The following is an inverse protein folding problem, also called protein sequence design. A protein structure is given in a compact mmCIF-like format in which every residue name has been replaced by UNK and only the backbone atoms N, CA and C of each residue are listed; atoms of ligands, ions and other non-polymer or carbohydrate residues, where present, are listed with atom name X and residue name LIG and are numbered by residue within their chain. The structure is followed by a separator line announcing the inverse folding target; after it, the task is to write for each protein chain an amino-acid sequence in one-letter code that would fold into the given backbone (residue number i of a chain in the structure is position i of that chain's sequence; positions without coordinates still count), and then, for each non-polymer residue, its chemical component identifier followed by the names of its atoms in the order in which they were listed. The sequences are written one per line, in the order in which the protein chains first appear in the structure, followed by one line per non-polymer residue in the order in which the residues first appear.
data_IF_184055537382
#
_entry.id   IF_184055537382
#
_cell.length_a   1.000
_cell.length_b   1.000
_cell.length_c   1.000
_cell.angle_alpha   90.00
_cell.angle_beta   90.00
_cell.angle_gamma   90.00
#
_symmetry.space_group_name_H-M   'P 1'
#
loop_
_entity.id
_entity.type
_entity.pdbx_description
1 polymer ?
#
# COMPACT_ATOMS: atom_id res chain seq x y z
N UNK A 1 -4.03 -46.26 24.66
CA UNK A 1 -4.45 -44.57 23.29
C UNK A 1 -5.10 -43.57 25.04
N UNK A 2 -4.42 -43.03 25.43
CA UNK A 2 -5.04 -42.31 26.68
C UNK A 2 -6.57 -41.01 26.11
N UNK A 3 -7.46 -41.27 26.57
CA UNK A 3 -8.57 -40.20 25.84
C UNK A 3 -8.32 -39.12 26.80
N UNK A 4 -8.17 -38.31 26.15
CA UNK A 4 -8.11 -36.95 26.72
C UNK A 4 -9.76 -36.51 26.90
N UNK A 5 -10.04 -36.56 28.66
CA UNK A 5 -11.60 -35.60 28.86
C UNK A 5 -11.79 -34.86 28.15
N UNK A 6 -12.79 -34.58 27.04
CA UNK A 6 -13.13 -33.24 26.53
C UNK A 6 -14.05 -32.44 27.25
N UNK A 7 -14.18 -32.49 28.50
CA UNK A 7 -14.37 -32.18 29.15
C UNK A 7 -14.05 -31.58 30.63
N UNK A 8 -13.62 -30.11 30.60
CA UNK A 8 -13.06 -29.15 31.96
C UNK A 8 -14.00 -29.58 33.36
N UNK A 9 -12.87 -29.30 34.01
CA UNK A 9 -13.22 -29.94 35.59
C UNK A 9 -13.72 -28.90 36.06
N UNK A 10 -14.16 -27.56 35.68
CA UNK A 10 -15.15 -26.48 36.69
C UNK A 10 -15.59 -25.71 35.10
N UNK A 11 -16.99 -25.12 35.52
CA UNK A 11 -17.23 -24.38 34.46
C UNK A 11 -16.95 -22.76 34.16
N UNK A 12 -16.21 -22.24 35.55
CA UNK A 12 -15.74 -21.63 35.20
C UNK A 12 -14.26 -21.59 34.20
N UNK A 13 -13.89 -22.26 34.65
CA UNK A 13 -12.52 -22.56 33.71
C UNK A 13 -12.87 -22.79 32.25
N UNK A 14 -13.95 -23.69 32.16
CA UNK A 14 -14.47 -23.80 30.57
C UNK A 14 -14.86 -22.26 29.90
N UNK A 15 -15.50 -21.80 31.01
CA UNK A 15 -15.76 -20.10 30.34
C UNK A 15 -14.94 -19.06 30.14
N UNK A 16 -14.17 -18.92 30.99
CA UNK A 16 -12.49 -18.15 30.38
C UNK A 16 -11.86 -19.24 29.66
N UNK A 17 -11.60 -20.37 28.89
CA UNK A 17 -11.05 -21.11 28.45
C UNK A 17 -11.61 -20.47 26.43
N UNK A 18 -12.97 -20.72 26.81
CA UNK A 18 -14.03 -20.29 25.61
C UNK A 18 -13.69 -18.47 25.46
N UNK A 19 -13.47 -18.03 26.43
CA UNK A 19 -13.65 -16.46 26.35
C UNK A 19 -12.17 -16.12 25.68
N UNK A 20 -10.88 -16.36 26.51
CA UNK A 20 -9.80 -16.57 25.76
C UNK A 20 -9.94 -16.14 24.75
N UNK A 21 -9.93 -18.00 24.08
CA UNK A 21 -9.87 -18.54 22.67
C UNK A 21 -10.68 -18.28 21.45
N UNK A 22 -12.21 -17.30 22.25
CA UNK A 22 -12.41 -16.88 20.73
C UNK A 22 -11.99 -14.88 21.26
N UNK A 23 -11.38 -14.20 22.00
CA UNK A 23 -11.03 -12.99 22.08
C UNK A 23 -9.42 -12.76 21.34
N UNK A 24 -8.53 -13.79 21.19
CA UNK A 24 -7.21 -13.88 21.03
C UNK A 24 -7.32 -13.50 19.73
N UNK A 25 -8.37 -14.48 18.87
CA UNK A 25 -8.58 -14.55 17.27
C UNK A 25 -9.26 -13.08 17.02
N UNK A 26 -10.14 -12.31 17.47
CA UNK A 26 -10.41 -11.31 17.13
C UNK A 26 -9.27 -9.89 17.59
N UNK A 27 -8.71 -10.53 18.49
CA UNK A 27 -7.59 -8.89 18.73
C UNK A 27 -6.34 -9.17 17.50
N UNK A 28 -6.18 -10.83 17.08
CA UNK A 28 -5.29 -10.66 15.54
C UNK A 28 -5.66 -10.03 14.75
N UNK A 29 -7.45 -10.49 14.18
CA UNK A 29 -7.76 -10.06 13.15
C UNK A 29 -7.59 -8.79 13.09
N UNK A 30 -8.28 -8.04 14.52
CA UNK A 30 -8.37 -6.36 14.45
C UNK A 30 -6.85 -6.01 14.51
N UNK A 31 -5.74 -6.15 15.04
CA UNK A 31 -4.18 -5.75 14.96
C UNK A 31 -3.78 -5.83 13.35
N UNK A 32 -4.45 -7.24 12.41
CA UNK A 32 -4.23 -7.32 11.11
C UNK A 32 -5.00 -5.95 10.30
N UNK A 33 -5.96 -5.89 10.53
CA UNK A 33 -6.69 -4.71 10.11
C UNK A 33 -6.53 -3.28 10.22
N UNK A 34 -5.62 -3.14 11.71
CA UNK A 34 -4.86 -2.14 12.22
C UNK A 34 -3.95 -1.57 11.01
N UNK A 35 -3.11 -2.63 11.08
CA UNK A 35 -1.85 -3.04 10.13
C UNK A 35 -2.06 -2.50 8.64
N UNK A 36 -3.23 -3.45 8.40
CA UNK A 36 -3.39 -3.38 6.29
C UNK A 36 -3.83 -1.33 6.49
N UNK A 37 -4.63 -1.00 7.50
CA UNK A 37 -5.04 0.45 7.27
C UNK A 37 -3.82 1.47 6.98
N UNK A 38 -2.99 1.06 8.16
CA UNK A 38 -1.54 2.01 8.42
C UNK A 38 -0.92 1.99 7.02
N UNK A 39 -0.51 0.42 6.86
CA UNK A 39 0.62 0.17 5.35
C UNK A 39 -0.18 0.90 4.32
N UNK A 40 -1.37 0.89 3.91
CA UNK A 40 -2.12 1.85 2.68
C UNK A 40 -1.88 3.31 3.25
N UNK A 41 -2.22 3.98 4.34
CA UNK A 41 -1.95 5.53 4.36
C UNK A 41 -0.65 6.05 4.23
N UNK A 42 0.41 5.11 5.07
CA UNK A 42 2.10 6.22 4.90
C UNK A 42 2.27 5.90 3.29
N UNK A 43 2.30 4.50 2.60
CA UNK A 43 3.01 4.38 1.22
C UNK A 43 1.85 5.26 0.58
N UNK A 44 0.84 5.45 0.92
CA UNK A 44 0.06 6.53 -0.21
C UNK A 44 0.38 7.91 -0.04
N UNK A 45 0.91 8.49 1.29
CA UNK A 45 1.52 9.45 1.57
C UNK A 45 2.80 9.81 0.86
N UNK A 46 3.59 9.02 0.91
CA UNK A 46 5.28 9.31 0.26
C UNK A 46 4.89 9.15 -1.16
N UNK A 47 4.22 8.02 -1.31
CA UNK A 47 4.19 7.93 -3.25
C UNK A 47 3.67 8.83 -3.68
N UNK A 48 2.61 9.41 -3.46
CA UNK A 48 1.83 10.97 -3.74
C UNK A 48 2.40 12.30 -3.66
N UNK A 49 3.46 12.81 -2.77
CA UNK A 49 4.87 13.52 -2.51
C UNK A 49 5.53 13.22 -3.78
N UNK A 50 6.38 12.28 -3.71
CA UNK A 50 7.28 11.93 -4.81
C UNK A 50 6.86 12.21 -5.97
N UNK A 51 5.92 11.50 -6.74
CA UNK A 51 5.46 11.51 -7.96
C UNK A 51 4.88 12.94 -8.52
N UNK A 52 4.32 13.56 -7.35
CA UNK A 52 3.80 15.21 -7.87
C UNK A 52 5.44 15.72 -8.03
N UNK A 53 6.28 15.64 -7.61
CA UNK A 53 7.31 16.41 -7.46
C UNK A 53 7.95 16.12 -8.69
N UNK A 54 8.09 15.05 -8.85
CA UNK A 54 9.17 14.65 -10.18
C UNK A 54 8.30 15.01 -11.30
N UNK A 55 7.44 15.13 -11.03
CA UNK A 55 6.35 15.40 -12.65
C UNK A 55 5.82 17.00 -12.82
N UNK A 56 6.00 17.70 -11.49
CA UNK A 56 6.50 19.19 -11.71
C UNK A 56 7.70 19.75 -12.12
N UNK A 57 8.79 18.84 -11.49
CA UNK A 57 10.17 19.29 -11.56
C UNK A 57 10.25 19.28 -13.62
N UNK A 58 9.72 17.87 -14.01
CA UNK A 58 10.06 17.81 -15.57
C UNK A 58 8.85 18.73 -16.08
N UNK A 59 8.13 19.46 -15.95
CA UNK A 59 7.44 19.99 -16.68
C UNK A 59 8.41 21.23 -16.52
N UNK A 60 8.94 21.89 -15.17
CA UNK A 60 9.07 23.08 -15.07
C UNK A 60 10.96 22.91 -16.28
N UNK A 61 11.75 21.77 -16.44
CA UNK A 61 12.62 22.08 -17.53
C UNK A 61 12.29 21.70 -18.66
N UNK A 62 10.81 21.59 -18.97
CA UNK A 62 10.08 21.74 -20.77
C UNK A 62 10.15 23.14 -20.34
N UNK A 63 9.88 24.20 -19.73
CA UNK A 63 9.41 25.45 -20.07
C UNK A 63 11.15 26.02 -19.88
N UNK A 64 11.79 25.31 -19.10
CA UNK A 64 13.19 26.19 -19.29
C UNK A 64 13.80 25.39 -21.04
N UNK A 65 13.84 24.46 -21.14
CA UNK A 65 14.12 24.52 -22.10
C UNK A 65 13.06 25.35 -23.30
N UNK A 66 12.41 25.53 -23.26
CA UNK A 66 11.31 26.94 -24.35
C UNK A 66 11.88 28.07 -24.26
N UNK A 67 12.04 28.41 -23.13
CA UNK A 67 12.90 29.48 -22.21
C UNK A 67 13.83 29.81 -23.35
N UNK A 68 15.08 28.96 -22.82
CA UNK A 68 16.13 28.55 -23.47
C UNK A 68 16.59 28.99 -25.24
N UNK A 69 15.35 28.35 -25.98
CA UNK A 69 15.02 28.07 -27.60
C UNK A 69 14.57 29.30 -28.03
N UNK A 70 13.99 29.84 -27.14
CA UNK A 70 13.03 31.30 -27.32
C UNK A 70 14.55 32.29 -27.79
N UNK A 71 14.85 32.64 -26.40
CA UNK A 71 16.22 33.22 -26.46
C UNK A 71 17.14 33.15 -27.72
N UNK A 72 17.66 31.99 -27.49
CA UNK A 72 18.30 31.76 -28.98
C UNK A 72 18.06 32.14 -30.08
N UNK A 73 16.67 31.88 -30.50
CA UNK A 73 16.06 32.43 -31.62
C UNK A 73 15.88 33.82 -31.74
N UNK A 74 15.54 34.78 -30.82
CA UNK A 74 15.53 36.27 -30.53
C UNK A 74 16.69 36.87 -30.52
N UNK A 75 17.96 36.16 -30.00
CA UNK A 75 19.42 36.73 -30.19
C UNK A 75 19.87 36.68 -31.94
N UNK A 76 19.33 35.40 -32.34
CA UNK A 76 19.56 35.42 -34.09
C UNK A 76 18.77 36.74 -34.93
N UNK A 77 17.41 36.84 -34.43
CA UNK A 77 16.70 37.95 -35.04
C UNK A 77 17.43 39.48 -34.43
N UNK A 78 17.91 39.69 -33.56
CA UNK A 78 17.83 41.08 -33.06
C UNK A 78 19.80 41.63 -32.57
N UNK A 79 20.82 40.38 -32.42
CA UNK A 79 22.02 40.45 -32.64
C UNK A 79 22.30 41.14 -31.57
N UNK A 80 21.49 40.68 -30.29
CA UNK A 80 22.04 41.88 -28.92
C UNK A 80 22.78 41.20 -27.95
N UNK A 81 23.77 41.98 -27.63
CA UNK A 81 25.13 41.04 -26.60
C UNK A 81 23.92 40.82 -25.57
N UNK A 82 22.66 41.09 -24.89
CA UNK A 82 22.35 41.12 -23.83
C UNK A 82 21.37 39.85 -23.91
N UNK A 83 20.66 39.82 -24.96
CA UNK A 83 20.11 38.49 -25.31
C UNK A 83 21.49 37.21 -25.44
N UNK A 84 22.50 37.34 -25.36
CA UNK A 84 23.47 36.27 -25.58
C UNK A 84 23.17 36.34 -23.73
N UNK A 85 23.57 37.16 -23.57
CA UNK A 85 24.04 36.81 -21.96
C UNK A 85 22.86 36.17 -21.00
N UNK A 86 21.47 36.53 -21.50
CA UNK A 86 20.27 35.82 -21.09
C UNK A 86 20.10 33.99 -21.50
N UNK A 87 20.38 33.94 -22.97
CA UNK A 87 20.73 32.61 -23.34
C UNK A 87 21.39 31.60 -22.65
N UNK A 88 22.95 32.30 -22.54
CA UNK A 88 23.60 31.57 -21.42
C UNK A 88 23.43 31.28 -20.18
N UNK A 89 22.78 32.31 -19.38
CA UNK A 89 22.01 32.21 -17.85
C UNK A 89 21.04 31.08 -17.97
N UNK A 90 20.05 31.11 -19.09
CA UNK A 90 18.87 30.17 -19.08
C UNK A 90 20.23 28.57 -19.29
N UNK A 91 20.26 28.30 -20.38
CA UNK A 91 21.51 27.68 -20.63
C UNK A 91 22.32 27.05 -19.50
N UNK A 92 22.38 27.61 -18.67
CA UNK A 92 23.18 27.28 -17.11
C UNK A 92 22.43 26.66 -16.16
N UNK A 93 21.15 27.66 -16.03
CA UNK A 93 20.37 26.93 -15.23
C UNK A 93 19.52 25.80 -15.76
N UNK A 94 19.13 25.57 -16.93
CA UNK A 94 18.96 24.25 -16.87
C UNK A 94 19.96 22.77 -16.76
N UNK A 95 21.26 23.41 -17.30
CA UNK A 95 22.31 22.18 -16.88
C UNK A 95 22.38 22.00 -15.21
N UNK A 96 22.32 23.15 -14.51
CA UNK A 96 21.79 22.47 -12.75
C UNK A 96 20.65 21.85 -12.32
N UNK A 97 19.40 22.36 -13.49
CA UNK A 97 18.05 21.49 -13.48
C UNK A 97 18.43 19.99 -13.80
N UNK A 98 19.13 19.51 -14.92
CA UNK A 98 19.77 18.33 -15.18
C UNK A 98 20.43 17.56 -14.39
N UNK A 99 21.40 18.30 -13.82
CA UNK A 99 22.45 17.90 -13.14
C UNK A 99 21.51 16.90 -11.88
N UNK A 100 20.22 18.00 -11.38
CA UNK A 100 19.56 17.78 -9.70
C UNK A 100 18.78 16.51 -10.45
N UNK A 101 18.70 16.42 -11.33
CA UNK A 101 17.68 14.98 -11.56
C UNK A 101 18.52 13.81 -12.45
N UNK A 102 20.00 13.85 -12.14
CA UNK A 102 20.70 13.12 -12.56
C UNK A 102 20.52 11.62 -11.97
N UNK A 103 20.33 11.55 -10.70
CA UNK A 103 19.87 10.38 -9.88
C UNK A 103 18.74 10.35 -10.25
N UNK A 104 17.63 10.13 -10.76
CA UNK A 104 16.47 10.45 -10.54
C UNK A 104 16.12 9.60 -12.50
N UNK A 105 16.92 9.89 -13.29
CA UNK A 105 16.37 9.03 -14.62
C UNK A 105 16.60 7.70 -14.98
N UNK A 106 16.31 6.86 -15.33
CA UNK A 106 16.35 5.33 -15.31
C UNK A 106 17.81 4.96 -16.45
N UNK A 107 17.60 6.16 -17.11
CA UNK A 107 18.70 5.71 -18.87
C UNK A 107 19.95 7.22 -18.53
N UNK A 108 21.37 6.31 -18.08
CA UNK A 108 21.95 7.73 -18.07
C UNK A 108 22.34 8.15 -19.62
N UNK A 109 21.96 7.37 -20.80
CA UNK A 109 22.57 7.62 -21.95
C UNK A 109 21.59 8.99 -22.22
N UNK A 110 20.20 9.06 -21.96
CA UNK A 110 19.60 10.19 -21.91
C UNK A 110 19.97 11.75 -21.10
N UNK A 111 20.70 11.28 -20.05
CA UNK A 111 21.44 12.46 -19.34
C UNK A 111 22.34 12.55 -20.57
N UNK A 112 23.32 11.86 -21.02
CA UNK A 112 24.37 12.43 -21.72
C UNK A 112 24.16 12.89 -23.12
N UNK A 113 23.01 12.11 -23.75
CA UNK A 113 22.57 13.00 -24.71
C UNK A 113 22.35 14.81 -24.55
N UNK A 114 21.13 14.67 -23.34
CA UNK A 114 20.89 16.32 -22.99
C UNK A 114 22.21 17.23 -22.74
N UNK A 115 22.93 16.38 -22.25
CA UNK A 115 24.46 17.33 -21.50
C UNK A 115 25.30 17.51 -23.14
N UNK A 116 25.73 16.90 -23.44
CA UNK A 116 26.43 16.82 -24.95
C UNK A 116 25.27 17.95 -25.75
N UNK A 117 23.89 18.12 -25.94
CA UNK A 117 23.60 18.76 -26.75
C UNK A 117 23.67 20.00 -26.19
N UNK A 118 23.17 20.28 -25.15
CA UNK A 118 23.73 21.40 -23.83
C UNK A 118 25.35 22.20 -24.24
N UNK A 119 26.02 20.92 -24.48
CA UNK A 119 27.26 21.38 -25.39
C UNK A 119 27.45 21.92 -26.41
N UNK A 120 26.94 21.15 -27.11
CA UNK A 120 26.86 21.67 -28.53
C UNK A 120 26.11 23.17 -29.05
N UNK A 121 25.22 23.47 -27.83
CA UNK A 121 24.53 24.79 -28.08
C UNK A 121 25.56 25.88 -27.49
N UNK A 122 26.76 25.44 -26.83
CA UNK A 122 27.18 26.61 -26.87
C UNK A 122 27.68 27.95 -27.26
N UNK A 123 28.21 27.92 -28.20
CA UNK A 123 27.84 28.93 -29.18
C UNK A 123 27.04 29.17 -30.17
N UNK A 124 26.31 30.13 -30.03
CA UNK A 124 25.17 30.85 -30.93
C UNK A 124 25.35 30.63 -32.10
N UNK A 125 24.69 29.94 -33.15
CA UNK A 125 25.71 30.50 -34.48
C UNK A 125 23.85 30.54 -35.16
N UNK A 126 24.30 31.84 -35.90
CA UNK A 126 23.31 32.72 -36.81
C UNK A 126 22.74 32.80 -38.04
N UNK A 127 22.23 32.44 -38.77
CA UNK A 127 22.14 33.02 -40.25
C UNK A 127 21.16 33.56 -40.62
N UNK A 128 20.82 34.96 -41.37
CA UNK A 128 19.86 35.25 -42.10
C UNK A 128 18.61 35.30 -40.92
N UNK A 129 18.28 35.91 -39.32
CA UNK A 129 18.18 36.77 -38.74
C UNK A 129 17.42 34.81 -37.91
N UNK A 130 17.76 34.14 -38.17
CA UNK A 130 17.62 32.79 -37.44
C UNK A 130 18.44 31.90 -36.82
N UNK A 131 18.71 30.69 -36.28
CA UNK A 131 19.25 30.24 -36.60
C UNK A 131 20.28 28.94 -37.55
N UNK A 132 21.34 28.71 -37.48
CA UNK A 132 22.01 28.02 -38.90
C UNK A 132 21.31 26.97 -38.68
N UNK A 133 21.66 25.92 -39.86
CA UNK A 133 20.72 24.58 -40.11
C UNK A 133 21.71 23.61 -39.07
N UNK A 134 22.84 23.98 -38.85
CA UNK A 134 23.04 22.93 -37.98
C UNK A 134 22.61 23.14 -35.93
N UNK A 135 23.02 24.50 -35.85
CA UNK A 135 22.27 24.81 -34.83
C UNK A 135 20.79 24.80 -34.69
N UNK A 136 19.89 24.64 -35.72
CA UNK A 136 18.62 24.60 -35.93
C UNK A 136 18.98 22.95 -35.78
N UNK A 137 18.97 22.40 -36.23
CA UNK A 137 18.90 20.96 -35.95
C UNK A 137 19.69 20.28 -34.26
N UNK A 138 20.29 20.92 -33.56
CA UNK A 138 20.49 20.84 -32.46
C UNK A 138 19.90 21.33 -31.34
N UNK A 139 19.09 22.68 -31.91
CA UNK A 139 18.10 22.60 -30.58
C UNK A 139 16.58 21.92 -30.71
N UNK A 140 16.38 21.17 -32.41
CA UNK A 140 15.30 20.24 -32.25
C UNK A 140 15.74 18.78 -31.33
N UNK A 141 17.27 18.85 -31.81
CA UNK A 141 17.51 17.05 -31.04
C UNK A 141 17.81 17.66 -29.71
N UNK A 142 17.77 18.52 -29.07
CA UNK A 142 17.92 19.06 -27.49
C UNK A 142 16.35 18.53 -27.33
N UNK A 143 15.34 19.64 -27.94
CA UNK A 143 13.72 19.59 -27.62
C UNK A 143 13.14 18.21 -27.36
N UNK A 144 13.81 17.43 -28.16
CA UNK A 144 12.86 15.81 -28.76
C UNK A 144 13.48 15.23 -27.40
N UNK A 145 15.23 15.28 -26.97
CA UNK A 145 15.72 14.80 -25.87
C UNK A 145 14.85 14.84 -24.79
N UNK A 146 14.49 16.63 -24.49
CA UNK A 146 13.89 16.93 -23.12
C UNK A 146 12.76 16.48 -23.38
N UNK A 147 12.08 16.22 -24.41
CA UNK A 147 10.35 15.31 -24.51
C UNK A 147 10.79 14.02 -24.34
N UNK A 148 11.44 13.29 -24.66
CA UNK A 148 11.97 11.99 -23.96
C UNK A 148 11.66 11.52 -22.64
N UNK A 149 12.75 12.14 -22.01
CA UNK A 149 13.00 12.72 -20.59
C UNK A 149 11.48 13.26 -20.05
N UNK A 150 11.03 13.89 -20.00
CA UNK A 150 9.65 13.93 -19.29
C UNK A 150 9.01 13.11 -19.54
N UNK A 151 8.86 12.14 -20.63
CA UNK A 151 8.33 10.66 -20.63
C UNK A 151 8.67 9.90 -19.74
N UNK A 152 10.00 9.49 -20.27
CA UNK A 152 10.61 8.77 -19.23
C UNK A 152 10.34 8.66 -17.51
N UNK A 153 10.66 10.22 -17.23
CA UNK A 153 10.11 10.03 -15.79
C UNK A 153 8.58 9.79 -15.46
N UNK A 154 8.12 10.24 -16.18
CA UNK A 154 6.52 10.16 -16.30
C UNK A 154 5.93 8.21 -15.83
N UNK A 155 7.35 7.38 -17.08
CA UNK A 155 6.67 5.89 -16.89
C UNK A 155 7.54 5.31 -16.14
N UNK A 156 8.67 5.64 -15.63
CA UNK A 156 9.72 5.41 -14.06
C UNK A 156 8.43 5.56 -12.69
N UNK A 157 7.98 7.14 -13.05
CA UNK A 157 7.04 7.22 -11.85
C UNK A 157 5.95 6.34 -11.74
N UNK A 158 5.19 5.83 -12.49
CA UNK A 158 4.30 5.48 -13.03
C UNK A 158 4.39 3.89 -12.68
N UNK A 159 5.47 3.45 -12.79
CA UNK A 159 5.92 2.03 -12.11
C UNK A 159 6.29 1.86 -10.98
N UNK A 160 6.89 2.77 -10.62
CA UNK A 160 7.62 2.27 -9.06
C UNK A 160 6.07 2.76 -8.32
N UNK A 161 4.93 3.50 -8.44
CA UNK A 161 3.70 3.37 -7.96
C UNK A 161 3.26 1.77 -7.89
N UNK A 162 3.32 1.22 -9.35
CA UNK A 162 2.58 0.13 -9.49
C UNK A 162 2.99 -1.25 -8.86
N UNK A 163 4.70 -1.19 -8.83
CA UNK A 163 5.23 -2.01 -8.02
C UNK A 163 4.70 -1.89 -6.98
N UNK A 164 4.59 -1.47 -6.01
CA UNK A 164 4.06 -0.91 -4.50
C UNK A 164 2.52 -1.70 -4.42
N UNK A 165 2.18 -1.15 -5.51
CA UNK A 165 0.77 -1.87 -5.59
C UNK A 165 0.52 -3.05 -5.84
N UNK A 166 1.67 -3.43 -6.27
CA UNK A 166 1.76 -5.40 -6.87
C UNK A 166 1.94 -6.45 -5.35
N UNK A 167 2.80 -5.29 -4.50
CA UNK A 167 3.34 -5.96 -3.44
C UNK A 167 1.83 -6.02 -2.23
N UNK A 168 1.51 -4.70 -2.28
CA UNK A 168 0.66 -5.04 -1.48
C UNK A 168 -0.58 -5.79 -1.89
N UNK A 169 -0.94 -5.76 -3.10
CA UNK A 169 -2.00 -6.89 -4.02
C UNK A 169 -1.89 -8.44 -3.29
N UNK A 170 -0.65 -8.34 -3.89
CA UNK A 170 -0.02 -10.19 -3.82
C UNK A 170 -0.07 -10.73 -2.18
N UNK A 171 0.17 -9.42 -1.43
CA UNK A 171 0.32 -9.69 0.50
C UNK A 171 -0.96 -9.78 0.73
N UNK A 172 -2.12 -8.90 0.22
CA UNK A 172 -3.15 -8.38 0.75
C UNK A 172 -4.42 -9.92 0.25
N UNK A 173 -3.69 -10.45 -0.11
CA UNK A 173 -4.66 -12.26 -0.79
C UNK A 173 -3.88 -12.83 -0.16
N UNK A 174 -3.02 -13.43 0.84
CA UNK A 174 -2.40 -14.12 1.50
C UNK A 174 -2.96 -14.06 3.14
N UNK A 175 -2.95 -12.91 3.47
CA UNK A 175 -3.89 -12.41 3.94
C UNK A 175 -5.43 -12.14 4.89
N UNK A 176 -5.67 -12.00 3.09
CA UNK A 176 -7.83 -12.08 3.33
C UNK A 176 -7.70 -13.55 3.56
N UNK A 177 -7.09 -14.64 3.19
CA UNK A 177 -7.83 -16.16 3.23
C UNK A 177 -6.70 -16.31 4.67
N UNK A 178 -5.96 -16.34 5.36
CA UNK A 178 -6.01 -16.48 6.73
C UNK A 178 -6.72 -16.08 7.67
N UNK A 179 -7.05 -14.78 7.17
CA UNK A 179 -7.84 -14.14 8.36
C UNK A 179 -9.88 -14.81 7.62
N UNK A 180 -10.04 -15.32 6.63
CA UNK A 180 -10.95 -15.96 7.25
C UNK A 180 -11.53 -17.18 7.35
N UNK A 181 -10.07 -17.75 7.35
CA UNK A 181 -9.48 -19.27 8.21
C UNK A 181 -10.13 -19.47 9.64
N UNK A 182 -9.15 -18.11 10.28
CA UNK A 182 -9.40 -17.73 11.58
C UNK A 182 -10.92 -17.20 11.88
N UNK A 183 -11.51 -16.67 11.18
CA UNK A 183 -13.30 -15.99 11.60
C UNK A 183 -13.69 -17.65 10.98
N UNK A 184 -13.89 -17.77 10.35
CA UNK A 184 -14.34 -19.58 10.27
C UNK A 184 -14.16 -20.70 11.68
N UNK A 185 -12.66 -20.48 11.72
CA UNK A 185 -12.17 -21.39 13.09
C UNK A 185 -12.80 -20.85 14.48
N UNK A 186 -13.24 -19.55 14.30
CA UNK A 186 -13.65 -18.87 15.21
C UNK A 186 -15.20 -18.98 16.08
N UNK A 187 -16.03 -18.97 14.63
CA UNK A 187 -17.16 -18.92 14.40
C UNK A 187 -17.83 -20.59 15.11
N UNK A 188 -16.70 -21.60 14.69
CA UNK A 188 -17.32 -22.95 14.45
C UNK A 188 -17.37 -23.03 16.49
N UNK A 189 -15.89 -22.95 16.76
CA UNK A 189 -15.66 -22.32 18.42
C UNK A 189 -16.41 -22.30 19.29
N UNK A 190 -17.13 -20.91 18.57
CA UNK A 190 -18.38 -20.23 19.45
C UNK A 190 -19.35 -21.02 19.64
N UNK A 191 -19.66 -22.04 18.16
CA UNK A 191 -20.87 -22.51 18.24
C UNK A 191 -21.14 -23.78 18.81
N UNK A 192 -19.65 -24.52 19.35
CA UNK A 192 -19.50 -25.43 19.68
C UNK A 192 -19.61 -25.27 21.30
N UNK A 193 -19.00 -24.64 21.92
CA UNK A 193 -18.69 -23.53 23.14
C UNK A 193 -20.40 -23.85 24.10
N UNK A 194 -21.20 -22.83 23.07
CA UNK A 194 -22.52 -22.55 23.11
C UNK A 194 -23.12 -23.39 23.45
N UNK A 195 -23.51 -24.46 22.31
CA UNK A 195 -24.23 -25.64 22.20
C UNK A 195 -23.83 -26.84 23.79
N UNK A 196 -22.58 -26.26 23.90
CA UNK A 196 -22.13 -27.52 25.81
C UNK A 196 -22.42 -26.78 26.72
N UNK A 197 -22.46 -25.36 26.99
CA UNK A 197 -23.02 -24.61 27.89
C UNK A 197 -24.53 -24.94 28.04
N UNK A 198 -24.85 -24.88 27.09
CA UNK A 198 -26.70 -24.24 26.94
C UNK A 198 -27.39 -25.55 27.12
N UNK A 199 -26.60 -26.65 26.13
CA UNK A 199 -27.73 -27.98 25.87
C UNK A 199 -28.00 -28.43 27.28
N UNK A 200 -26.62 -28.98 28.14
CA UNK A 200 -27.14 -29.32 29.36
C UNK A 200 -27.60 -28.72 30.88
N UNK A 201 -27.72 -26.99 30.80
CA UNK A 201 -28.68 -26.14 31.65
C UNK A 201 -30.15 -26.47 31.06
N UNK A 202 -30.48 -26.61 29.65
CA UNK A 202 -32.06 -26.75 29.43
C UNK A 202 -32.46 -28.64 30.26
N UNK A 203 -31.35 -29.07 30.07
CA UNK A 203 -31.63 -30.37 30.51
C UNK A 203 -32.11 -30.37 32.05
N UNK A 204 -31.37 -29.38 32.91
CA UNK A 204 -31.38 -29.56 34.49
C UNK A 204 -32.97 -28.21 34.66
N UNK A 205 -33.25 -27.51 33.88
CA UNK A 205 -34.57 -27.06 33.71
C UNK A 205 -35.84 -28.03 33.48
N UNK A 206 -35.35 -28.73 32.78
CA UNK A 206 -36.75 -29.90 31.92
C UNK A 206 -36.93 -30.59 33.89
N UNK A 207 -35.87 -30.88 34.39
CA UNK A 207 -35.68 -32.03 35.37
C UNK A 207 -36.64 -31.33 36.77
N UNK A 208 -35.82 -29.78 36.89
CA UNK A 208 -36.63 -29.13 38.08
C UNK A 208 -38.45 -28.69 37.75
N UNK A 209 -38.57 -28.25 36.30
CA UNK A 209 -40.06 -28.40 36.27
C UNK A 209 -40.82 -29.63 36.29
N UNK A 210 -40.27 -30.89 36.26
CA UNK A 210 -40.68 -32.27 36.16
C UNK A 210 -41.03 -32.56 37.38
N UNK A 211 -40.09 -32.04 38.51
CA UNK A 211 -40.17 -32.85 39.64
C UNK A 211 -41.00 -31.41 40.54
N UNK A 212 -41.48 -30.48 40.39
CA UNK A 212 -41.99 -29.74 40.38
C UNK A 212 -43.71 -29.89 39.93
N UNK A 213 -43.99 -30.68 38.87
CA UNK A 213 -45.13 -31.24 38.81
C UNK A 213 -45.49 -32.70 39.17
N UNK A 214 -44.59 -32.67 39.83
CA UNK A 214 -44.90 -33.97 41.17
C UNK A 214 -43.93 -35.25 40.17
N UNK A 215 -43.82 -35.52 38.99
CA UNK A 215 -43.75 -36.59 38.10
C UNK A 215 -42.27 -37.29 38.64
N UNK A 216 -42.22 -38.60 38.87
CA UNK A 216 -40.93 -39.29 39.21
C UNK A 216 -39.93 -39.27 37.94
N UNK A 217 -38.82 -38.94 38.69
CA UNK A 217 -37.44 -38.86 37.33
C UNK A 217 -37.06 -40.57 36.91
N UNK A 218 -37.36 -41.10 35.72
CA UNK A 218 -37.08 -42.44 35.54
C UNK A 218 -35.86 -42.80 35.40
N UNK A 219 -35.12 -43.85 35.83
CA UNK A 219 -34.17 -44.30 36.03
C UNK A 219 -33.14 -44.38 34.75
N UNK A 220 -32.72 -43.17 34.46
CA UNK A 220 -31.57 -43.09 33.08
C UNK A 220 -30.68 -41.79 32.65
N UNK A 221 -30.99 -40.91 33.56
CA UNK A 221 -30.53 -39.41 33.18
C UNK A 221 -28.45 -39.49 33.61
N UNK A 222 -28.18 -40.11 32.39
CA UNK A 222 -26.59 -39.95 32.10
C UNK A 222 -26.55 -38.75 32.16
N UNK A 223 -26.14 -37.91 32.87
CA UNK A 223 -25.73 -36.13 33.01
C UNK A 223 -24.31 -36.14 31.96
N UNK A 224 -24.60 -35.75 31.23
CA UNK A 224 -23.53 -34.91 30.44
C UNK A 224 -23.23 -33.25 30.19
N UNK A 225 -22.33 -33.17 31.04
CA UNK A 225 -21.82 -31.81 31.39
C UNK A 225 -20.69 -31.20 31.85
N UNK A 226 -20.17 -30.56 32.15
CA UNK A 226 -19.83 -29.77 33.35
C UNK A 226 -19.36 -30.11 34.62
N UNK A 227 -18.34 -30.72 35.50
CA UNK A 227 -18.23 -31.07 36.94
C UNK A 227 -19.67 -30.17 37.94
N UNK A 228 -19.45 -28.94 38.02
CA UNK A 228 -20.61 -27.85 38.43
C UNK A 228 -22.13 -28.48 38.05
N UNK A 229 -22.12 -28.58 37.02
CA UNK A 229 -23.86 -29.23 36.34
C UNK A 229 -23.86 -30.07 36.93
N UNK A 230 -23.13 -31.72 36.51
CA UNK A 230 -23.30 -33.12 37.39
C UNK A 230 -23.29 -32.91 38.44
N UNK A 231 -22.73 -32.02 39.22
CA UNK A 231 -22.98 -31.86 41.09
C UNK A 231 -24.36 -31.29 41.31
N UNK A 232 -24.75 -30.49 40.28
CA UNK A 232 -26.17 -29.82 40.63
C UNK A 232 -27.01 -30.82 40.33
N UNK A 233 -26.82 -31.42 39.28
CA UNK A 233 -28.00 -33.09 39.00
C UNK A 233 -27.78 -33.97 39.52
N UNK A 234 -26.74 -34.36 40.45
CA UNK A 234 -26.96 -35.49 41.25
C UNK A 234 -27.23 -34.87 43.03
N UNK A 235 -27.68 -33.72 43.07
CA UNK A 235 -28.30 -33.10 44.56
C UNK A 235 -29.63 -32.78 44.17
N UNK A 236 -30.26 -32.75 43.52
CA UNK A 236 -31.56 -32.69 43.02
C UNK A 236 -32.33 -34.12 42.79
#
# INVERSE_FOLDING_TARGET
MKRWPVFPRSLRQLVMLAFLLILLPLLVLAWQAWQSLNALSDQAALVNRTTLIDARRSEAMTNAALEMERSYRQYCVLDDPTLAKVYQSQRKRYSEMLDAHAGVLPDDKLYQALRQDLNNLTQLQCNNSGPDAAAAARLEAFASANTEMVQATRTVVFSRGQQLQREIAERGQYFGWQSLVLFLVSLVMVLLFTRMIIGPVKNIERMINRLGEGRSLGNSVSFSGPSELRSVGQRI
#
